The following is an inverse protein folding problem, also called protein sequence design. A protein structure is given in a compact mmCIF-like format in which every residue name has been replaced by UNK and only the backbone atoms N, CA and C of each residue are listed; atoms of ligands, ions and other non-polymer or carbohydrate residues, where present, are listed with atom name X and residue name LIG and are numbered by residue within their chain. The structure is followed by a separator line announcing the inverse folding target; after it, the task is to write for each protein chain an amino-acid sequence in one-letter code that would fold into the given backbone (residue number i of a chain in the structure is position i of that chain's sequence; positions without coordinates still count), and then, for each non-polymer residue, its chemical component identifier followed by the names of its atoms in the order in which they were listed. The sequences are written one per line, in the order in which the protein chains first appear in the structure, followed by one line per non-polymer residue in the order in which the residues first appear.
data_IF_811864886216
#
_entry.id   IF_811864886216
#
_cell.length_a   1.000
_cell.length_b   1.000
_cell.length_c   1.000
_cell.angle_alpha   90.00
_cell.angle_beta   90.00
_cell.angle_gamma   90.00
#
_symmetry.space_group_name_H-M   'P 1'
#
loop_
_entity.id
_entity.type
_entity.pdbx_description
1 polymer ?
#
# COMPACT_ATOMS: atom_id res chain seq x y z
N UNK A 1 2.92 -11.06 -1.85
CA UNK A 1 3.12 -11.34 -0.58
C UNK A 1 4.63 -10.77 -0.50
N UNK A 2 5.56 -9.96 0.55
CA UNK A 2 6.77 -9.62 0.36
C UNK A 2 7.17 -9.91 1.57
N UNK A 3 7.46 -10.80 2.23
CA UNK A 3 8.34 -11.15 3.63
C UNK A 3 10.13 -10.15 3.72
N UNK A 4 10.07 -9.09 4.47
CA UNK A 4 11.54 -8.31 4.01
C UNK A 4 11.42 -7.77 5.40
N UNK A 5 13.02 -7.50 5.55
CA UNK A 5 13.75 -7.21 6.71
C UNK A 5 13.56 -5.34 6.95
N UNK A 6 13.41 -5.25 8.17
CA UNK A 6 13.53 -3.53 7.58
C UNK A 6 14.57 -2.38 7.00
N UNK A 7 14.17 -1.53 6.29
CA UNK A 7 14.92 -0.58 5.78
C UNK A 7 15.51 -0.98 3.76
N UNK A 8 14.75 -2.12 3.73
CA UNK A 8 15.16 -2.39 2.34
C UNK A 8 14.29 -1.67 0.89
N UNK A 9 13.99 -0.55 1.04
CA UNK A 9 13.07 0.09 0.64
C UNK A 9 11.61 -0.58 -0.29
N UNK A 10 11.11 -1.12 0.46
CA UNK A 10 9.79 -1.71 0.25
C UNK A 10 8.68 -0.30 0.12
N UNK A 11 8.46 0.31 1.17
CA UNK A 11 7.89 1.44 0.57
C UNK A 11 8.17 2.56 -0.75
N UNK A 12 9.21 2.16 -0.86
CA UNK A 12 9.58 3.46 -2.34
C UNK A 12 8.96 2.19 -3.48
N UNK A 13 8.87 0.71 -3.49
CA UNK A 13 8.35 -0.28 -4.05
C UNK A 13 6.61 0.66 -4.59
N UNK A 14 6.35 0.33 -3.08
CA UNK A 14 4.83 0.98 -3.13
C UNK A 14 4.63 2.45 -3.71
N UNK A 15 5.53 3.23 -3.68
CA UNK A 15 5.64 4.94 -4.66
C UNK A 15 5.70 4.28 -5.29
N UNK A 16 6.47 3.21 -6.53
CA UNK A 16 6.30 3.20 -7.67
C UNK A 16 5.42 2.83 -7.95
N UNK A 17 4.66 1.67 -7.55
CA UNK A 17 3.26 1.55 -8.29
C UNK A 17 2.43 2.11 -8.14
N UNK A 18 2.13 3.57 -7.56
CA UNK A 18 0.75 3.97 -7.25
C UNK A 18 1.55 5.32 -8.29
N UNK A 19 2.60 5.79 -8.54
CA UNK A 19 3.26 6.59 -9.51
C UNK A 19 2.77 5.95 -10.99
N UNK A 20 3.15 4.60 -11.13
CA UNK A 20 2.88 4.22 -12.35
C UNK A 20 1.20 4.42 -13.16
N UNK A 21 0.31 3.98 -11.41
CA UNK A 21 -0.95 3.61 -11.93
C UNK A 21 -1.53 5.25 -11.60
N UNK A 22 -0.99 6.37 -11.52
CA UNK A 22 -1.44 7.57 -11.67
C UNK A 22 -1.24 7.72 -13.12
N UNK A 23 0.06 7.75 -13.57
CA UNK A 23 0.79 8.21 -15.00
C UNK A 23 -0.02 6.97 -16.06
N UNK A 24 0.26 6.28 -16.13
CA UNK A 24 0.32 5.27 -17.25
C UNK A 24 -0.99 4.34 -17.44
N UNK A 25 -1.50 3.76 -16.36
CA UNK A 25 -2.61 2.74 -15.81
C UNK A 25 -3.23 3.26 -15.00
N UNK A 26 -4.05 4.50 -15.32
CA UNK A 26 -5.11 5.07 -14.24
C UNK A 26 -6.21 3.79 -13.47
N UNK A 27 -6.13 3.83 -12.41
CA UNK A 27 -7.18 3.19 -11.93
C UNK A 27 -7.30 3.79 -10.15
N UNK A 28 -8.69 2.86 -9.34
CA UNK A 28 -8.84 3.37 -7.86
C UNK A 28 -7.87 2.68 -7.27
N UNK A 29 -6.84 3.44 -6.10
CA UNK A 29 -5.48 2.15 -5.39
C UNK A 29 -5.66 2.75 -4.25
N UNK A 30 -5.99 1.85 -3.37
CA UNK A 30 -6.24 1.49 -1.73
C UNK A 30 -4.60 1.47 -1.19
N UNK A 31 -3.96 2.23 -0.38
CA UNK A 31 -3.13 2.26 0.22
C UNK A 31 -3.43 1.36 2.36
N UNK A 32 -3.20 0.74 2.02
CA UNK A 32 -3.43 0.52 3.83
C UNK A 32 -2.45 0.32 4.93
N UNK A 33 -2.17 1.26 5.79
CA UNK A 33 -1.37 1.56 6.73
C UNK A 33 -2.01 1.24 8.23
N UNK A 34 -0.96 0.91 9.40
CA UNK A 34 -1.12 0.23 10.17
C UNK A 34 -2.44 1.14 11.24
N UNK A 35 -2.23 2.55 10.92
CA UNK A 35 -3.04 3.28 11.90
C UNK A 35 -3.15 4.59 10.79
N UNK A 36 -4.27 5.26 11.38
CA UNK A 36 -5.07 6.71 10.16
C UNK A 36 -3.36 7.41 10.33
N UNK A 37 -2.43 7.62 11.66
CA UNK A 37 -1.30 8.24 11.74
C UNK A 37 -0.59 7.79 10.74
N UNK A 38 -0.50 6.78 10.64
CA UNK A 38 0.63 5.97 9.80
C UNK A 38 0.00 6.68 8.34
N UNK A 39 -1.06 6.50 8.03
CA UNK A 39 -1.31 6.80 6.78
C UNK A 39 -1.53 7.89 6.19
N UNK A 40 -1.55 9.11 7.81
CA UNK A 40 -1.40 10.52 7.45
C UNK A 40 0.19 10.85 7.84
N UNK A 41 1.33 10.41 7.94
CA UNK A 41 2.75 10.31 8.19
C UNK A 41 3.15 10.03 6.72
N UNK A 42 2.97 8.65 6.11
CA UNK A 42 2.99 8.57 5.27
C UNK A 42 2.56 9.37 3.68
N UNK A 43 1.50 9.95 3.76
CA UNK A 43 0.71 10.82 2.47
C UNK A 43 1.66 12.08 2.66
N UNK A 44 1.98 12.30 3.92
CA UNK A 44 3.25 13.55 3.81
C UNK A 44 4.52 13.39 3.99
N UNK A 45 5.22 12.52 3.49
CA UNK A 45 6.16 12.24 3.74
C UNK A 45 7.02 11.01 2.37
N UNK A 46 6.11 10.63 2.17
CA UNK A 46 6.21 9.50 1.18
C UNK A 46 5.34 10.12 -0.07
N UNK A 47 3.96 10.35 -0.12
CA UNK A 47 3.05 10.35 -1.71
C UNK A 47 3.43 12.09 -2.03
N UNK A 48 3.27 12.96 -0.94
CA UNK A 48 3.49 14.22 -1.40
C UNK A 48 4.98 14.87 -1.89
N UNK A 49 5.67 14.35 -1.85
CA UNK A 49 7.13 14.49 -2.74
C UNK A 49 7.12 13.95 -3.86
N UNK A 50 6.63 12.37 -3.34
CA UNK A 50 6.93 11.71 -4.77
C UNK A 50 6.13 12.63 -5.86
N UNK A 51 4.86 12.63 -5.47
CA UNK A 51 4.31 13.98 -6.57
C UNK A 51 4.85 15.36 -6.76
N UNK A 52 5.83 16.00 -6.21
CA UNK A 52 6.18 17.13 -6.46
C UNK A 52 7.37 17.06 -7.17
N UNK A 53 8.05 15.60 -6.57
CA UNK A 53 9.54 15.70 -7.47
C UNK A 53 9.49 14.71 -8.87
N UNK A 54 8.23 14.46 -8.94
CA UNK A 54 8.52 13.30 -10.09
C UNK A 54 7.55 14.09 -11.49
N UNK A 55 8.63 14.52 -12.43
CA UNK A 55 8.07 15.69 -13.04
C UNK A 55 7.05 15.42 -14.25
N UNK A 56 6.78 13.63 -14.69
CA UNK A 56 5.89 12.98 -15.06
C UNK A 56 4.52 12.92 -14.27
N UNK A 57 4.08 13.42 -13.25
CA UNK A 57 2.99 13.07 -12.40
C UNK A 57 2.76 14.89 -11.90
N UNK A 58 3.50 16.00 -12.41
CA UNK A 58 3.26 17.19 -12.42
C UNK A 58 1.84 17.23 -12.89
N UNK A 59 0.57 18.22 -11.95
CA UNK A 59 -0.32 18.83 -12.94
C UNK A 59 -1.29 17.82 -12.84
N UNK A 60 -1.05 16.22 -12.52
CA UNK A 60 -2.20 14.93 -12.04
C UNK A 60 -3.06 14.63 -11.09
N UNK A 61 -2.42 15.07 -10.18
CA UNK A 61 -2.88 15.20 -9.06
C UNK A 61 -2.74 16.47 -8.10
N UNK A 62 -4.54 17.24 -8.02
CA UNK A 62 -4.38 19.10 -7.48
C UNK A 62 -3.46 18.89 -5.67
N UNK A 63 -3.37 20.25 -5.43
CA UNK A 63 -3.07 20.16 -4.00
C UNK A 63 -3.84 20.22 -3.35
N UNK A 64 -3.77 19.55 -1.94
CA UNK A 64 -4.78 19.00 -0.65
C UNK A 64 -5.68 21.09 -0.44
N UNK A 65 -4.32 21.54 -0.76
CA UNK A 65 -5.37 23.07 -0.45
C UNK A 65 -6.05 23.85 -1.88
N UNK A 66 -6.13 23.24 -2.52
CA UNK A 66 -7.48 23.46 -4.05
C UNK A 66 -8.70 23.49 -2.97
N UNK A 67 -9.36 24.81 -3.47
CA UNK A 67 -10.97 24.88 -3.09
C UNK A 67 -11.64 24.15 -3.38
N UNK A 68 -11.19 23.18 -4.26
CA UNK A 68 -12.50 22.26 -4.72
C UNK A 68 -12.67 21.36 -3.97
N UNK A 69 -11.87 20.86 -2.86
CA UNK A 69 -12.12 19.87 -1.75
C UNK A 69 -12.14 18.48 -1.98
N UNK A 70 -11.51 18.13 -2.89
CA UNK A 70 -11.82 16.74 -3.67
C UNK A 70 -10.51 15.86 -3.66
N UNK A 71 -9.52 17.29 -2.97
CA UNK A 71 -8.06 16.44 -2.47
C UNK A 71 -8.24 16.56 -0.71
N UNK A 72 -8.04 15.87 -0.32
CA UNK A 72 -7.34 15.62 1.41
C UNK A 72 -6.40 15.13 1.56
N UNK A 73 -5.27 14.96 2.71
CA UNK A 73 -4.48 14.20 2.97
C UNK A 73 -4.41 12.62 2.99
N UNK A 74 -5.34 12.12 2.95
CA UNK A 74 -5.85 10.56 3.19
C UNK A 74 -6.35 10.17 1.70
N UNK A 75 -6.94 11.17 1.03
CA UNK A 75 -7.68 11.27 -0.61
C UNK A 75 -6.50 12.03 -1.65
N UNK A 76 -6.35 11.51 -3.11
CA UNK A 76 -6.22 12.70 -4.14
C UNK A 76 -6.91 11.41 -5.44
N UNK A 77 -7.63 12.84 -5.78
CA UNK A 77 -7.70 12.25 -7.00
C UNK A 77 -7.35 12.55 -8.37
N UNK A 78 -6.98 11.85 -9.36
CA UNK A 78 -6.25 12.11 -10.20
C UNK A 78 -7.19 11.33 -11.64
N UNK A 79 -6.80 12.36 -13.41
CA UNK A 79 -7.82 11.38 -14.14
C UNK A 79 -7.51 9.93 -14.30
N UNK A 80 -8.89 9.63 -13.98
CA UNK A 80 -8.93 7.92 -14.52
C UNK A 80 -9.17 7.12 -12.88
N UNK A 81 -8.72 7.94 -11.91
CA UNK A 81 -8.57 7.17 -10.66
C UNK A 81 -8.39 7.82 -9.61
N UNK A 82 -8.27 7.19 -8.33
CA UNK A 82 -8.43 7.55 -7.28
C UNK A 82 -7.22 7.34 -6.10
N UNK A 83 -6.44 7.75 -5.35
CA UNK A 83 -5.74 7.28 -4.33
C UNK A 83 -6.59 7.33 -3.22
N UNK A 84 -6.50 6.28 -2.29
CA UNK A 84 -7.00 6.18 -0.47
C UNK A 84 -5.82 5.62 0.36
N UNK A 85 -5.82 6.61 1.30
CA UNK A 85 -4.87 6.26 2.09
C UNK A 85 -5.77 5.91 3.44
N UNK A 86 -6.39 4.32 4.17
CA UNK A 86 -6.69 4.32 4.79
C UNK A 86 -5.78 3.60 6.18
N UNK A 87 -6.39 3.52 7.59
CA UNK A 87 -5.49 2.71 8.99
C UNK A 87 -6.12 1.69 8.91
N UNK A 88 -5.74 0.44 9.32
CA UNK A 88 -6.17 -0.56 9.48
C UNK A 88 -7.07 -0.69 10.38
N UNK A 89 -7.21 0.08 11.78
CA UNK A 89 -7.53 0.11 12.64
C UNK A 89 -9.23 1.05 12.27
N UNK A 90 -9.38 1.48 11.16
CA UNK A 90 -10.40 2.31 10.65
C UNK A 90 -11.46 1.14 9.79
N UNK A 91 -12.55 0.51 10.54
CA UNK A 91 -13.49 0.12 9.34
C UNK A 91 -13.97 0.82 7.91
N UNK A 92 -14.54 2.09 8.28
CA UNK A 92 -14.68 2.98 7.33
C UNK A 92 -13.82 2.80 5.94
N UNK A 93 -12.41 3.37 6.48
CA UNK A 93 -12.05 3.05 4.76
C UNK A 93 -11.53 2.00 4.27
N UNK A 94 -12.66 0.53 4.45
CA UNK A 94 -12.54 -0.79 3.50
C UNK A 94 -14.05 0.01 2.72
N UNK A 95 -15.51 0.77 3.51
CA UNK A 95 -16.42 0.79 3.11
C UNK A 95 -16.44 1.13 1.79
N UNK A 96 -17.41 1.02 0.90
CA UNK A 96 -18.91 1.97 0.06
C UNK A 96 -17.49 1.77 -1.31
N UNK A 97 -16.11 1.11 -1.63
CA UNK A 97 -15.81 1.32 -2.82
C UNK A 97 -14.78 0.45 -3.19
N UNK A 98 -14.73 0.34 -4.29
CA UNK A 98 -14.02 -0.77 -5.28
C UNK A 98 -12.76 0.07 -5.66
N UNK A 99 -11.86 -1.21 -5.48
CA UNK A 99 -10.38 -0.23 -5.65
C UNK A 99 -9.92 -1.83 -6.84
N UNK A 100 -8.88 -1.37 -7.89
CA UNK A 100 -8.68 -2.06 -8.48
C UNK A 100 -7.03 -2.75 -7.87
N UNK A 101 -6.39 -1.69 -7.16
CA UNK A 101 -5.15 -2.28 -6.90
C UNK A 101 -5.48 -2.16 -4.82
N UNK A 102 -4.98 -2.47 -4.28
CA UNK A 102 -4.75 -2.56 -2.52
C UNK A 102 -3.27 -3.09 -2.27
N UNK A 103 -2.34 -2.39 -1.29
CA UNK A 103 -1.25 -2.27 -1.17
C UNK A 103 -0.72 -2.47 0.36
N UNK A 104 -1.11 -2.97 1.20
CA UNK A 104 -0.85 -3.30 2.59
C UNK A 104 0.39 -3.26 2.59
N UNK A 105 1.18 -2.46 3.92
CA UNK A 105 2.09 -2.15 4.00
C UNK A 105 2.01 -2.25 5.76
N UNK A 106 3.35 -3.07 5.97
CA UNK A 106 3.31 -3.33 7.55
C UNK A 106 2.23 -3.97 8.53
N UNK A 107 1.81 -5.32 7.18
CA UNK A 107 0.70 -5.84 7.57
C UNK A 107 1.02 -6.87 9.23
N UNK A 108 2.10 -7.31 9.79
CA UNK A 108 2.38 -7.71 11.07
C UNK A 108 1.98 -6.56 12.14
N UNK A 109 1.62 -5.04 12.12
CA UNK A 109 1.50 -3.91 12.97
C UNK A 109 -0.04 -3.69 13.10
N UNK A 110 -0.73 -4.41 11.78
CA UNK A 110 -2.65 -4.45 12.14
C UNK A 110 -3.05 -4.44 13.72
N UNK A 111 -4.24 -3.95 13.81
CA UNK A 111 -4.96 -4.59 14.94
C UNK A 111 -5.19 -6.22 14.69
N UNK A 112 -5.93 -7.41 15.46
CA UNK A 112 -6.62 -8.17 15.49
C UNK A 112 -7.54 -8.31 14.66
N UNK A 113 -8.83 -6.91 14.65
CA UNK A 113 -9.59 -6.99 13.64
C UNK A 113 -9.92 -5.48 13.39
N UNK A 114 -10.77 -5.01 12.78
CA UNK A 114 -11.18 -3.61 11.84
C UNK A 114 -12.17 -3.34 12.90
N UNK A 115 -12.56 -3.01 14.00
CA UNK A 115 -12.83 -2.97 14.93
C UNK A 115 -14.13 -4.43 14.49
N UNK A 116 -15.36 -4.32 14.55
CA UNK A 116 -16.11 -5.45 14.25
C UNK A 116 -16.46 -5.91 13.51
N UNK A 117 -15.77 -5.48 12.28
CA UNK A 117 -15.88 -6.33 10.91
C UNK A 117 -14.59 -6.74 9.98
N UNK A 118 -14.41 -7.30 10.81
CA UNK A 118 -13.35 -8.61 11.19
C UNK A 118 -11.88 -8.20 10.52
N UNK A 119 -11.18 -9.38 9.76
CA UNK A 119 -9.87 -9.23 9.45
C UNK A 119 -9.82 -7.98 7.80
N UNK A 120 -8.65 -7.07 8.27
CA UNK A 120 -8.20 -6.05 7.74
C UNK A 120 -8.16 -6.27 5.86
N UNK A 121 -7.01 -7.64 5.74
CA UNK A 121 -6.91 -8.36 4.40
C UNK A 121 -8.01 -8.46 3.60
N UNK A 122 -8.59 -9.25 4.64
CA UNK A 122 -10.02 -9.72 3.94
C UNK A 122 -10.81 -8.84 3.66
N UNK A 123 -11.06 -7.66 4.23
CA UNK A 123 -12.09 -6.72 3.57
C UNK A 123 -11.39 -5.99 2.28
N UNK A 124 -10.02 -5.56 2.42
CA UNK A 124 -9.04 -5.36 1.14
C UNK A 124 -8.85 -5.71 0.24
N UNK A 125 -9.42 -7.16 0.10
CA UNK A 125 -9.10 -7.99 -1.12
C UNK A 125 -10.68 -7.97 -1.64
N UNK A 126 -11.34 -7.97 -0.56
CA UNK A 126 -13.15 -7.79 -1.56
C UNK A 126 -13.19 -6.69 -2.14
N UNK A 127 -12.82 -5.61 -1.40
CA UNK A 127 -12.75 -4.49 -2.36
C UNK A 127 -12.19 -4.68 -3.74
N UNK A 128 -11.58 -5.73 -4.37
CA UNK A 128 -11.01 -5.77 -5.59
C UNK A 128 -11.55 -6.54 -6.65
N UNK A 129 -12.64 -7.41 -6.11
CA UNK A 129 -13.33 -8.19 -6.48
C UNK A 129 -13.99 -7.97 -8.45
N UNK A 130 -14.69 -6.94 -8.15
CA UNK A 130 -15.10 -5.82 -9.44
C UNK A 130 -14.28 -6.12 -10.40
N UNK A 131 -12.36 -6.46 -9.72
CA UNK A 131 -11.46 -5.92 -11.20
C UNK A 131 -11.42 -7.27 -12.04
N UNK A 132 -11.12 -7.65 -12.84
CA UNK A 132 -10.34 -9.11 -13.41
C UNK A 132 -8.90 -8.60 -13.23
N UNK A 133 -8.48 -7.63 -14.02
CA UNK A 133 -7.06 -7.47 -13.79
C UNK A 133 -6.30 -6.73 -12.37
N UNK A 134 -7.47 -6.95 -11.05
CA UNK A 134 -6.42 -6.67 -9.96
C UNK A 134 -5.74 -6.92 -9.50
N UNK A 135 -4.83 -6.32 -8.47
CA UNK A 135 -3.54 -5.96 -8.11
C UNK A 135 -3.35 -6.31 -6.54
N UNK A 136 -2.97 -7.06 -6.26
CA UNK A 136 -2.82 -6.92 -3.98
C UNK A 136 -1.43 -7.33 -3.75
N UNK A 137 -0.72 -6.80 -2.90
CA UNK A 137 0.32 -6.53 -2.50
C UNK A 137 0.26 -6.62 -1.01
N UNK A 138 0.83 -7.35 -0.21
CA UNK A 138 1.38 -7.59 1.16
C UNK A 138 2.58 -7.37 1.71
N UNK A 139 2.75 -6.14 2.37
CA UNK A 139 4.10 -6.49 3.04
C UNK A 139 4.06 -5.89 4.38
N UNK A 140 5.21 -6.90 5.10
CA UNK A 140 5.93 -6.60 6.51
C UNK A 140 6.94 -6.98 6.82
N UNK A 141 7.62 -6.36 7.47
CA UNK A 141 8.80 -7.49 8.65
C UNK A 141 8.17 -8.49 9.78
N UNK A 142 8.43 -9.41 9.70
CA UNK A 142 8.32 -10.50 10.36
C UNK A 142 8.50 -10.08 11.75
N UNK A 143 7.18 -10.27 12.77
CA UNK A 143 7.46 -10.00 14.08
C UNK A 143 7.29 -11.06 14.63
N UNK A 144 6.69 -12.03 15.30
CA UNK A 144 7.09 -13.51 16.14
C UNK A 144 7.00 -14.43 15.32
N UNK A 145 7.91 -15.40 15.65
CA UNK A 145 7.91 -16.48 14.57
C UNK A 145 6.68 -17.40 15.08
N UNK A 146 6.13 -18.27 14.16
CA UNK A 146 4.84 -18.63 14.28
C UNK A 146 3.45 -17.85 14.68
N UNK A 147 3.41 -16.87 14.75
CA UNK A 147 2.34 -15.54 14.70
C UNK A 147 2.41 -14.72 14.18
N UNK A 148 3.70 -14.18 13.27
CA UNK A 148 3.57 -13.34 12.10
C UNK A 148 2.10 -13.31 10.93
N UNK A 149 1.75 -12.31 10.47
CA UNK A 149 0.81 -12.54 9.08
C UNK A 149 1.76 -12.56 8.48
N UNK A 150 2.43 -12.01 8.07
CA UNK A 150 3.35 -11.59 6.87
C UNK A 150 4.06 -13.38 6.68
N UNK A 151 4.43 -13.90 7.91
CA UNK A 151 5.06 -15.11 7.84
C UNK A 151 4.31 -16.07 7.11
N UNK A 152 2.83 -16.34 7.53
CA UNK A 152 1.75 -17.51 7.35
C UNK A 152 1.43 -16.90 5.95
N UNK A 153 1.70 -15.91 5.59
CA UNK A 153 1.08 -15.53 3.97
C UNK A 153 2.10 -15.95 3.06
N UNK A 154 3.27 -15.57 3.89
CA UNK A 154 4.48 -15.50 2.72
C UNK A 154 4.42 -17.37 2.46
N UNK A 155 4.17 -18.40 3.51
CA UNK A 155 4.64 -19.90 3.40
C UNK A 155 2.88 -20.58 2.52
N UNK A 156 1.79 -19.45 1.92
CA UNK A 156 1.20 -19.91 1.20
C UNK A 156 1.59 -19.50 -0.60
N UNK A 157 2.47 -18.90 -0.40
CA UNK A 157 2.99 -18.59 -1.77
C UNK A 157 4.17 -19.70 -2.37
N UNK A 158 4.45 -19.62 -3.23
CA UNK A 158 5.87 -20.23 -4.11
C UNK A 158 7.45 -20.05 -3.53
N UNK A 159 7.11 -19.05 -2.24
CA UNK A 159 8.57 -18.63 -1.24
C UNK A 159 9.83 -18.35 -2.13
N UNK A 160 9.81 -17.66 -2.95
CA UNK A 160 10.86 -17.10 -3.57
C UNK A 160 11.49 -16.44 -3.04
N UNK A 161 12.80 -16.57 -3.17
CA UNK A 161 13.96 -15.55 -2.03
C UNK A 161 14.69 -15.06 -2.90
N UNK A 162 15.65 -13.68 -2.50
CA UNK A 162 16.36 -13.08 -3.27
C UNK A 162 17.53 -13.37 -2.35
N UNK A 163 18.91 -13.67 -3.20
CA UNK A 163 20.10 -13.91 -3.05
C UNK A 163 20.87 -13.03 -3.04
N UNK A 164 21.60 -12.84 -2.42
CA UNK A 164 23.21 -11.56 -3.58
C UNK A 164 24.18 -12.78 -2.78
N UNK A 165 25.00 -12.28 -4.44
CA UNK A 165 26.55 -13.44 -4.23
C UNK A 165 27.32 -12.32 -3.46
N UNK A 166 28.27 -13.16 -2.27
CA UNK A 166 29.27 -12.34 -1.20
C UNK A 166 30.03 -11.82 -2.57
N UNK A 167 30.17 -10.11 -2.28
CA UNK A 167 31.27 -8.91 -2.72
C UNK A 167 32.46 -9.66 -3.05
N UNK A 168 32.93 -10.63 -1.97
CA UNK A 168 34.55 -10.96 -1.85
C UNK A 168 34.56 -12.41 -2.16
N UNK A 169 33.61 -13.93 -2.37
CA UNK A 169 33.84 -14.82 -2.30
C UNK A 169 33.30 -15.34 -3.77
N UNK A 170 31.54 -14.41 -3.63
CA UNK A 170 30.99 -14.96 -4.71
C UNK A 170 30.17 -16.17 -4.43
N UNK A 171 29.91 -15.93 -3.32
CA UNK A 171 29.04 -17.34 -2.55
C UNK A 171 27.66 -17.12 -2.43
N UNK A 172 26.68 -17.62 -3.05
CA UNK A 172 25.25 -17.36 -2.62
C UNK A 172 24.52 -17.84 -1.58
#
# INVERSE_FOLDING_TARGET
TIMKSARVGYSKILNHIIAYHIHLDSCPIMVVQPTIEDATGYSKEEIAPMLRDTPCLHGLVSDAKAKDGQNTLLQKQFPGGTLSLVGANSPRGFRRVSRRIVLFDEIDGYPASAGTEGDQIKLGIRRTEYYWNRKIVSGSTPTVKDFSRIEKMFLQTNQQRYYCPCPECGHM
#
